data_IF_095855684707
#
_entry.id   IF_095855684707
#
_cell.length_a   1.000
_cell.length_b   1.000
_cell.length_c   1.000
_cell.angle_alpha   90.00
_cell.angle_beta   90.00
_cell.angle_gamma   90.00
#
_symmetry.space_group_name_H-M   'P 1'
#
loop_
_entity.id
_entity.type
_entity.pdbx_description
1 polymer ?
#
# COMPACT_ATOMS: atom_id res chain seq x y z
N UNK A 1 -26.73 27.88 -22.24
CA UNK A 1 -26.39 28.60 -21.13
C UNK A 1 -24.73 28.13 -20.15
N UNK A 2 -23.56 28.90 -20.56
CA UNK A 2 -22.70 28.35 -19.63
C UNK A 2 -22.66 29.64 -18.52
N UNK A 3 -23.35 29.05 -17.10
CA UNK A 3 -23.24 30.38 -15.76
C UNK A 3 -21.52 30.49 -16.15
N UNK A 4 -21.36 31.60 -15.65
CA UNK A 4 -19.94 32.49 -15.32
C UNK A 4 -19.35 31.98 -13.93
N UNK A 5 -18.77 30.94 -13.73
CA UNK A 5 -18.20 30.47 -12.58
C UNK A 5 -16.90 31.19 -12.22
N UNK A 6 -17.06 31.61 -11.28
CA UNK A 6 -15.94 32.81 -10.50
C UNK A 6 -14.70 31.95 -10.62
N UNK A 7 -13.84 32.67 -11.39
CA UNK A 7 -12.37 31.97 -10.93
C UNK A 7 -11.83 31.72 -9.43
N UNK A 8 -10.89 31.31 -9.46
CA UNK A 8 -10.63 31.33 -8.21
C UNK A 8 -9.83 32.42 -7.49
N UNK A 9 -9.43 33.39 -8.26
CA UNK A 9 -8.83 34.87 -8.17
C UNK A 9 -9.88 35.67 -7.54
N UNK A 10 -11.02 35.48 -7.97
CA UNK A 10 -12.13 36.51 -7.79
C UNK A 10 -12.80 35.69 -6.51
N UNK A 11 -12.63 34.73 -5.71
CA UNK A 11 -13.08 33.90 -4.41
C UNK A 11 -12.38 34.85 -3.47
N UNK A 12 -13.14 34.77 -2.67
CA UNK A 12 -12.92 35.47 -0.93
C UNK A 12 -11.65 34.20 -0.59
N UNK A 13 -11.07 34.25 0.05
CA UNK A 13 -10.26 32.61 1.31
C UNK A 13 -11.13 31.82 1.66
N UNK A 14 -11.94 32.61 2.28
CA UNK A 14 -13.43 31.54 3.04
C UNK A 14 -14.09 30.54 1.54
N UNK A 15 -14.24 31.62 0.44
CA UNK A 15 -15.17 30.71 -0.75
C UNK A 15 -14.18 29.83 -1.19
N UNK A 16 -12.95 29.75 -1.50
CA UNK A 16 -12.01 29.25 -2.05
C UNK A 16 -11.76 27.33 -0.94
N UNK A 17 -11.39 27.97 0.28
CA UNK A 17 -11.49 27.39 1.09
C UNK A 17 -12.81 25.93 0.99
N UNK A 18 -14.19 26.54 0.59
CA UNK A 18 -15.06 25.78 0.93
C UNK A 18 -15.17 25.17 -0.43
N UNK A 19 -14.99 25.65 -1.52
CA UNK A 19 -14.93 25.27 -2.98
C UNK A 19 -13.63 23.64 -3.18
N UNK A 20 -12.84 24.36 -2.71
CA UNK A 20 -11.44 22.76 -2.69
C UNK A 20 -11.71 22.37 -1.93
N UNK A 21 -12.84 22.18 -0.29
CA UNK A 21 -13.15 21.37 0.44
C UNK A 21 -14.02 20.50 -0.31
N UNK A 22 -15.03 20.86 -1.41
CA UNK A 22 -16.17 20.63 -1.55
C UNK A 22 -15.61 19.24 -2.85
N UNK A 23 -14.70 19.77 -3.31
CA UNK A 23 -13.76 19.30 -4.93
C UNK A 23 -13.29 18.08 -3.83
N UNK A 24 -12.45 17.89 -2.62
CA UNK A 24 -11.54 16.83 -2.28
C UNK A 24 -12.48 16.15 -1.96
N UNK A 25 -13.87 16.45 -1.11
CA UNK A 25 -14.66 15.41 -0.84
C UNK A 25 -15.73 14.83 -1.66
N UNK A 26 -15.96 15.27 -2.74
CA UNK A 26 -16.07 14.78 -4.09
C UNK A 26 -15.34 13.40 -4.39
N UNK A 27 -13.91 14.03 -5.01
CA UNK A 27 -12.96 13.80 -5.14
C UNK A 27 -12.34 12.25 -4.22
N UNK A 28 -12.70 11.86 -3.27
CA UNK A 28 -12.24 11.23 -2.03
C UNK A 28 -13.58 10.08 -2.34
N UNK A 29 -15.18 10.77 -2.16
CA UNK A 29 -16.49 9.59 -2.70
C UNK A 29 -15.82 9.06 -3.77
N UNK A 30 -15.50 9.68 -4.86
CA UNK A 30 -15.14 9.01 -6.33
C UNK A 30 -14.21 7.90 -6.57
N UNK A 31 -12.72 7.87 -5.14
CA UNK A 31 -11.73 7.25 -5.17
C UNK A 31 -12.51 5.86 -4.38
N UNK A 32 -13.12 6.14 -3.25
CA UNK A 32 -14.07 5.36 -2.39
C UNK A 32 -15.00 4.18 -3.37
N UNK A 33 -15.47 5.12 -3.68
CA UNK A 33 -16.36 4.13 -4.33
C UNK A 33 -15.76 3.19 -5.78
N UNK A 34 -14.57 3.72 -6.14
CA UNK A 34 -13.75 3.45 -7.04
C UNK A 34 -13.16 1.64 -6.19
N UNK A 35 -12.92 2.25 -4.72
CA UNK A 35 -11.93 0.96 -4.26
C UNK A 35 -13.22 0.03 -3.96
N UNK A 36 -14.25 0.15 -3.42
CA UNK A 36 -15.39 -1.00 -3.32
C UNK A 36 -15.80 -1.83 -4.71
N UNK A 37 -15.59 -1.21 -5.95
CA UNK A 37 -15.54 -1.58 -7.22
C UNK A 37 -14.59 -2.40 -7.24
N UNK A 38 -13.22 -2.38 -7.23
CA UNK A 38 -12.29 -3.08 -7.21
C UNK A 38 -12.29 -4.36 -6.11
N UNK A 39 -12.86 -3.98 -5.06
CA UNK A 39 -12.73 -5.20 -4.26
C UNK A 39 -13.60 -6.06 -4.94
N UNK A 40 -14.65 -5.69 -5.13
CA UNK A 40 -15.80 -6.73 -5.52
C UNK A 40 -15.38 -7.09 -7.33
N UNK A 41 -14.80 -6.51 -8.19
CA UNK A 41 -13.77 -7.10 -8.70
C UNK A 41 -13.01 -8.55 -8.96
N UNK A 42 -12.03 -7.93 -7.72
CA UNK A 42 -11.02 -9.19 -7.18
C UNK A 42 -12.11 -10.13 -6.46
N UNK A 43 -13.02 -10.09 -5.60
CA UNK A 43 -13.76 -11.55 -5.19
C UNK A 43 -14.27 -12.15 -6.47
N UNK A 44 -15.31 -11.73 -7.71
CA UNK A 44 -15.50 -11.70 -8.99
C UNK A 44 -14.23 -12.90 -9.55
N UNK A 45 -13.02 -11.92 -9.50
CA UNK A 45 -12.05 -12.82 -10.24
C UNK A 45 -11.43 -14.33 -9.84
N UNK A 46 -12.01 -14.28 -8.26
CA UNK A 46 -11.69 -16.19 -7.80
C UNK A 46 -12.93 -16.81 -8.38
N UNK A 47 -13.46 -16.58 -9.18
CA UNK A 47 -14.66 -17.80 -9.75
C UNK A 47 -14.44 -17.75 -11.32
N UNK A 48 -14.09 -16.75 -11.78
CA UNK A 48 -13.99 -16.25 -13.65
C UNK A 48 -12.88 -17.07 -13.44
N UNK A 49 -13.46 -17.85 -14.95
CA UNK A 49 -12.51 -18.55 -15.59
C UNK A 49 -11.51 -17.73 -16.62
N UNK A 50 -10.85 -17.37 -15.90
CA UNK A 50 -10.15 -15.94 -17.31
C UNK A 50 -9.62 -16.64 -18.44
N UNK A 51 -9.20 -18.25 -18.48
CA UNK A 51 -8.87 -18.89 -19.62
C UNK A 51 -9.64 -18.32 -21.34
N UNK A 52 -11.47 -18.52 -20.30
CA UNK A 52 -12.43 -18.94 -21.60
C UNK A 52 -12.21 -17.15 -21.87
N UNK A 53 -12.84 -17.71 -23.76
CA UNK A 53 -13.12 -16.44 -24.21
C UNK A 53 -14.20 -15.78 -23.88
N UNK A 54 -14.12 -14.38 -23.82
CA UNK A 54 -15.41 -13.53 -23.21
C UNK A 54 -15.39 -13.19 -22.04
N UNK A 55 -14.33 -13.79 -20.99
CA UNK A 55 -15.11 -13.89 -19.70
C UNK A 55 -14.68 -12.26 -19.12
N UNK A 56 -14.69 -11.59 -19.65
CA UNK A 56 -14.02 -9.82 -19.53
C UNK A 56 -15.53 -9.34 -20.06
N UNK A 57 -16.44 -9.58 -20.71
CA UNK A 57 -17.80 -8.64 -21.36
C UNK A 57 -18.84 -9.45 -20.17
N UNK A 58 -18.60 -10.73 -19.97
CA UNK A 58 -19.64 -11.66 -19.35
C UNK A 58 -19.97 -10.65 -17.38
N UNK A 59 -18.26 -10.86 -16.90
CA UNK A 59 -18.05 -9.71 -15.88
C UNK A 59 -18.16 -8.44 -16.03
N UNK A 60 -17.92 -7.64 -17.17
CA UNK A 60 -18.58 -6.08 -17.23
C UNK A 60 -20.30 -6.26 -17.07
N UNK A 61 -20.87 -7.34 -17.90
CA UNK A 61 -22.02 -7.50 -17.70
C UNK A 61 -22.59 -7.79 -16.31
N UNK A 62 -21.83 -8.46 -15.71
CA UNK A 62 -22.40 -8.84 -14.26
C UNK A 62 -22.42 -7.47 -13.44
N UNK A 63 -21.44 -6.56 -13.61
CA UNK A 63 -21.21 -5.41 -12.62
C UNK A 63 -22.09 -4.39 -13.33
N UNK A 64 -22.45 -4.09 -14.51
CA UNK A 64 -22.73 -2.94 -14.97
C UNK A 64 -21.74 -1.95 -15.17
N UNK A 65 -20.40 -2.36 -15.46
CA UNK A 65 -19.60 -1.55 -15.89
C UNK A 65 -18.96 -1.33 -17.78
N UNK A 66 -18.16 -0.67 -17.76
CA UNK A 66 -17.87 -0.44 -19.36
C UNK A 66 -16.40 -1.50 -18.87
N UNK A 67 -16.06 -1.37 -20.05
CA UNK A 67 -15.02 -2.42 -20.56
C UNK A 67 -13.59 -1.77 -20.27
N UNK A 68 -13.36 -0.06 -20.25
CA UNK A 68 -12.05 0.28 -19.53
C UNK A 68 -12.25 0.76 -18.66
N UNK A 69 -13.53 0.55 -17.64
CA UNK A 69 -13.05 1.05 -15.99
C UNK A 69 -12.86 -0.15 -15.64
N UNK A 70 -13.55 -1.59 -16.00
CA UNK A 70 -12.62 -3.20 -15.79
C UNK A 70 -10.95 -3.06 -15.85
N UNK A 71 -10.48 -3.09 -17.01
CA UNK A 71 -9.27 -2.78 -17.60
C UNK A 71 -8.57 -2.07 -16.70
N UNK A 72 -9.37 -1.15 -16.13
CA UNK A 72 -8.40 -0.25 -15.39
C UNK A 72 -8.15 -0.38 -14.19
N UNK A 73 -9.38 -0.71 -13.67
CA UNK A 73 -9.81 -2.21 -12.15
C UNK A 73 -8.76 -3.01 -12.34
N UNK A 74 -8.46 -4.09 -13.34
CA UNK A 74 -7.12 -4.93 -13.33
C UNK A 74 -6.37 -4.30 -13.26
N UNK A 75 -5.69 -3.72 -13.66
CA UNK A 75 -4.30 -2.60 -13.68
C UNK A 75 -3.93 -2.84 -12.06
N UNK A 76 -5.10 -1.52 -11.45
CA UNK A 76 -4.91 -1.28 -10.34
C UNK A 76 -4.68 -2.88 -9.10
N UNK A 77 -5.71 -3.53 -9.46
CA UNK A 77 -5.66 -4.57 -8.52
C UNK A 77 -4.32 -5.40 -8.57
N UNK A 78 -3.89 -5.88 -10.11
CA UNK A 78 -2.58 -5.76 -9.89
C UNK A 78 -1.52 -5.67 -9.62
N UNK A 79 -1.12 -4.24 -9.65
CA UNK A 79 -0.11 -3.38 -8.68
C UNK A 79 -0.31 -3.29 -7.40
N UNK A 80 -1.22 -3.41 -6.80
CA UNK A 80 -1.86 -3.94 -5.58
C UNK A 80 -1.26 -5.22 -4.89
N UNK A 81 -1.04 -5.79 -5.77
CA UNK A 81 -0.90 -7.53 -5.65
C UNK A 81 0.65 -7.62 -6.05
N UNK A 82 1.51 -7.32 -7.26
CA UNK A 82 2.96 -6.46 -6.87
C UNK A 82 3.31 -6.38 -5.81
N UNK A 83 2.78 -5.06 -5.36
CA UNK A 83 3.03 -4.28 -4.27
C UNK A 83 2.99 -5.12 -2.70
N UNK A 84 1.89 -5.89 -2.71
CA UNK A 84 1.97 -6.77 -1.72
C UNK A 84 3.13 -7.91 -1.42
N UNK A 85 3.60 -8.21 -2.97
CA UNK A 85 4.45 -9.16 -2.94
C UNK A 85 5.68 -8.87 -2.45
N UNK A 86 5.96 -7.62 -2.72
CA UNK A 86 6.97 -7.16 -3.10
C UNK A 86 7.61 -6.64 -1.04
N UNK A 87 6.87 -6.57 -0.99
CA UNK A 87 6.50 -6.40 1.02
C UNK A 87 6.97 -7.26 1.76
N UNK A 88 6.74 -8.76 1.56
CA UNK A 88 6.93 -9.96 1.92
C UNK A 88 7.87 -9.88 1.65
N UNK A 89 8.64 -9.71 0.39
CA UNK A 89 10.22 -9.97 0.09
C UNK A 89 11.23 -9.00 0.93
N UNK A 90 10.28 -7.75 1.06
CA UNK A 90 11.30 -7.15 1.74
C UNK A 90 11.26 -6.77 3.29
N UNK A 91 10.10 -7.58 4.00
CA UNK A 91 10.00 -7.73 5.25
C UNK A 91 11.00 -8.94 5.51
N UNK A 92 11.15 -9.92 4.69
CA UNK A 92 12.00 -11.55 4.79
C UNK A 92 13.33 -11.26 4.90
N UNK A 93 13.64 -9.97 3.82
CA UNK A 93 15.41 -9.64 3.53
C UNK A 93 15.53 -8.66 4.77
N UNK A 94 14.60 -8.06 5.03
CA UNK A 94 15.10 -7.43 6.85
C UNK A 94 15.08 -8.32 7.82
N UNK A 95 14.11 -9.10 8.22
CA UNK A 95 14.30 -10.27 9.17
C UNK A 95 15.74 -10.85 9.25
N UNK A 96 15.92 -11.51 7.58
CA UNK A 96 17.81 -12.33 7.11
C UNK A 96 18.38 -11.40 7.50
N UNK A 97 18.56 -10.47 7.28
CA UNK A 97 19.50 -9.10 7.43
C UNK A 97 19.72 -8.81 9.25
N UNK A 98 18.10 -9.31 9.75
CA UNK A 98 18.85 -8.72 11.59
C UNK A 98 19.00 -10.33 12.04
N UNK A 99 18.91 -11.47 11.39
CA UNK A 99 19.91 -12.10 11.81
C UNK A 99 20.89 -12.44 11.87
N UNK A 100 21.26 -12.05 10.75
CA UNK A 100 22.81 -12.23 10.16
C UNK A 100 23.60 -11.29 10.94
N UNK A 101 23.08 -9.92 11.37
CA UNK A 101 23.85 -9.04 12.55
C UNK A 101 23.92 -9.64 13.76
N UNK A 102 22.66 -10.40 14.11
CA UNK A 102 22.74 -10.95 15.56
C UNK A 102 23.75 -12.40 15.59
N UNK A 103 23.79 -12.86 14.46
CA UNK A 103 25.24 -14.07 13.96
C UNK A 103 26.49 -13.44 13.90
N UNK A 104 26.62 -12.55 13.44
CA UNK A 104 28.05 -11.48 13.32
C UNK A 104 28.41 -11.74 14.83
N UNK A 105 27.82 -11.01 15.42
CA UNK A 105 28.00 -10.31 17.06
C UNK A 105 27.93 -11.46 17.97
N UNK A 106 27.40 -12.81 17.30
CA UNK A 106 27.38 -13.64 18.90
C UNK A 106 29.12 -14.36 18.17
N UNK A 107 29.44 -14.57 16.77
CA UNK A 107 30.60 -14.68 16.16
C UNK A 107 32.00 -14.46 16.65
N UNK A 108 31.74 -12.92 16.84
CA UNK A 108 32.63 -11.92 16.40
C UNK A 108 31.92 -11.18 17.90
N UNK A 109 32.23 -11.57 19.20
CA UNK A 109 31.68 -11.01 20.56
C UNK A 109 33.00 -9.71 20.52
N UNK A 110 32.30 -8.60 21.16
CA UNK A 110 33.18 -7.32 20.86
C UNK A 110 34.44 -7.90 21.88
N UNK A 111 35.85 -7.45 21.05
CA UNK A 111 37.05 -7.51 21.67
C UNK A 111 37.13 -7.42 23.75
N UNK A 112 36.13 -5.76 23.58
CA UNK A 112 36.73 -5.66 25.26
C UNK A 112 35.46 -7.15 26.21
N UNK A 113 34.40 -7.25 25.58
CA UNK A 113 33.84 -8.45 26.18
C UNK A 113 34.36 -9.90 26.23
N UNK A 114 35.19 -9.95 25.31
CA UNK A 114 36.09 -11.41 25.11
C UNK A 114 37.45 -10.89 26.36
N UNK A 115 37.46 -10.01 26.61
CA UNK A 115 38.48 -9.62 27.44
C UNK A 115 38.16 -9.74 28.42
N UNK A 116 37.33 -9.00 28.86
CA UNK A 116 35.98 -9.43 29.91
C UNK A 116 36.31 -10.56 30.85
N UNK A 117 35.72 -11.75 29.86
CA UNK A 117 35.29 -13.12 29.49
C UNK A 117 36.56 -13.36 30.36
N UNK A 118 37.60 -13.54 29.61
CA UNK A 118 39.51 -14.13 30.07
C UNK A 118 39.43 -13.95 31.34
N UNK A 119 39.19 -12.74 32.18
CA UNK A 119 39.67 -11.95 33.48
C UNK A 119 38.83 -12.45 34.37
N UNK A 120 37.22 -13.03 34.11
CA UNK A 120 36.82 -13.88 35.27
C UNK A 120 35.76 -12.76 35.68
N UNK A 121 35.82 -11.53 35.14
CA UNK A 121 34.82 -10.59 35.69
C UNK A 121 33.83 -10.31 35.21
N UNK A 122 32.53 -10.44 36.23
CA UNK A 122 31.11 -10.58 35.06
C UNK A 122 30.69 -9.75 34.76
N UNK A 123 30.48 -9.35 33.43
CA UNK A 123 29.78 -7.81 32.37
C UNK A 123 28.52 -7.59 33.28
N UNK A 124 28.82 -6.51 34.05
CA UNK A 124 27.46 -5.67 34.63
C UNK A 124 26.80 -5.27 33.65
N UNK A 125 25.15 -6.19 33.56
CA UNK A 125 24.48 -5.54 32.66
C UNK A 125 24.02 -4.17 32.92
N UNK A 126 24.48 -3.21 32.02
CA UNK A 126 24.12 -2.14 32.36
C UNK A 126 22.53 -2.32 31.54
N UNK A 127 21.31 -2.73 32.69
CA UNK A 127 20.02 -2.38 31.99
C UNK A 127 19.62 -0.59 31.94
N UNK A 128 19.59 -0.76 30.44
CA UNK A 128 18.90 0.67 30.37
C UNK A 128 17.36 0.71 30.37
N UNK A 129 17.03 1.38 30.95
CA UNK A 129 15.57 1.91 31.55
C UNK A 129 15.26 2.45 30.28
#
# INVERSE_FOLDING_TARGET
MSGNRPTLSKMTPEQRCRFIGGRNARAARRRCLAELRRVEVARRLKSVNVGVRGWKAELCRELGIHRDTLNNDLREIAKAANEARQAKVDARQALASEYARKLESSINPDPLYQAMRRRGTPPTQHFVL
#
